data_IF_914115589932
#
_entry.id   IF_914115589932
#
_cell.length_a   1.000
_cell.length_b   1.000
_cell.length_c   1.000
_cell.angle_alpha   90.00
_cell.angle_beta   90.00
_cell.angle_gamma   90.00
#
_symmetry.space_group_name_H-M   'P 1'
#
loop_
_entity.id
_entity.type
_entity.pdbx_description
1 polymer ?
#
# COMPACT_ATOMS: atom_id res chain seq x y z
N UNK A 1 1.22 12.99 -19.74
CA UNK A 1 3.00 13.63 -18.91
C UNK A 1 3.60 13.30 -17.37
N UNK A 2 4.34 12.95 -17.26
CA UNK A 2 4.38 12.84 -15.10
C UNK A 2 3.66 13.40 -14.77
N UNK A 3 3.21 15.20 -14.77
CA UNK A 3 2.67 16.40 -14.10
C UNK A 3 1.41 15.73 -14.25
N UNK A 4 0.95 15.27 -15.43
CA UNK A 4 -0.57 14.53 -15.57
C UNK A 4 -1.05 13.79 -14.76
N UNK A 5 -0.54 12.70 -14.50
CA UNK A 5 -0.06 11.27 -13.68
C UNK A 5 0.06 12.00 -12.19
N UNK A 6 0.62 12.69 -12.08
CA UNK A 6 0.50 13.49 -10.76
C UNK A 6 -0.34 13.93 -10.16
N UNK A 7 -1.07 14.90 -11.22
CA UNK A 7 -2.56 14.70 -10.70
C UNK A 7 -3.36 14.46 -10.46
N UNK A 8 -3.34 13.27 -11.48
CA UNK A 8 -4.74 12.12 -11.20
C UNK A 8 -4.65 11.59 -9.94
N UNK A 9 -3.00 10.98 -9.82
CA UNK A 9 -2.65 10.38 -8.53
C UNK A 9 -3.12 10.60 -6.89
N UNK A 10 -2.62 12.60 -7.03
CA UNK A 10 -3.27 13.34 -5.77
C UNK A 10 -4.94 13.45 -5.60
N UNK A 11 -5.72 12.86 -6.95
CA UNK A 11 -6.74 12.87 -6.72
C UNK A 11 -7.73 11.52 -6.44
N UNK A 12 -6.67 10.52 -6.24
CA UNK A 12 -7.30 9.03 -6.47
C UNK A 12 -8.25 9.05 -5.31
N UNK A 13 -7.93 9.39 -4.21
CA UNK A 13 -9.28 9.60 -3.07
C UNK A 13 -8.94 10.23 -1.67
N UNK A 14 -9.61 9.74 -0.52
CA UNK A 14 -9.40 9.70 0.82
C UNK A 14 -9.32 8.48 1.42
N UNK A 15 -8.41 8.44 2.31
CA UNK A 15 -7.65 7.12 2.87
C UNK A 15 -8.59 6.49 3.85
N UNK A 16 -9.55 7.54 4.52
CA UNK A 16 -10.44 6.92 5.18
C UNK A 16 -11.82 6.02 5.11
N UNK A 17 -11.70 5.83 3.66
CA UNK A 17 -13.10 4.77 3.13
C UNK A 17 -13.44 4.01 3.77
N UNK A 18 -12.73 2.62 4.27
CA UNK A 18 -12.86 1.81 5.32
C UNK A 18 -13.43 2.14 6.74
N UNK A 19 -12.92 2.99 6.77
CA UNK A 19 -13.17 3.49 8.47
C UNK A 19 -14.98 4.26 8.77
N UNK A 20 -14.94 4.56 7.08
CA UNK A 20 -16.46 5.00 6.99
C UNK A 20 -17.60 4.23 6.84
N UNK A 21 -16.92 3.25 5.68
CA UNK A 21 -17.50 1.59 5.79
C UNK A 21 -18.09 1.42 6.43
N UNK A 22 -17.10 1.23 7.41
CA UNK A 22 -17.22 0.13 8.95
C UNK A 22 -17.79 0.80 9.72
N UNK A 23 -18.14 1.85 9.88
CA UNK A 23 -18.83 3.24 10.86
C UNK A 23 -20.43 2.83 10.24
N UNK A 24 -20.28 3.10 8.85
CA UNK A 24 -22.21 2.61 8.01
C UNK A 24 -22.66 1.45 8.17
N UNK A 25 -22.15 0.60 8.81
CA UNK A 25 -22.31 -0.76 8.75
C UNK A 25 -22.74 -1.38 10.58
N UNK A 26 -21.65 -0.15 11.51
CA UNK A 26 -21.76 -0.72 12.64
C UNK A 26 -23.21 0.50 13.12
N UNK A 27 -23.79 1.41 12.46
CA UNK A 27 -24.62 2.68 12.47
C UNK A 27 -25.87 1.33 12.39
N UNK A 28 -25.84 0.94 11.18
CA UNK A 28 -26.87 -0.31 10.44
C UNK A 28 -27.13 -1.14 11.44
N UNK A 29 -26.42 -1.65 12.17
CA UNK A 29 -26.65 -3.14 12.86
C UNK A 29 -27.19 -2.36 14.73
N UNK A 30 -26.57 -1.58 14.75
CA UNK A 30 -27.30 -0.90 16.32
C UNK A 30 -28.57 -0.31 15.73
N UNK A 31 -28.66 0.27 14.56
CA UNK A 31 -30.32 0.67 14.62
C UNK A 31 -31.14 -0.61 14.42
N UNK A 32 -30.70 -1.19 13.43
CA UNK A 32 -31.48 -2.45 13.05
C UNK A 32 -31.67 -3.30 14.73
N UNK A 33 -31.07 -3.60 15.64
CA UNK A 33 -30.74 -4.28 16.92
C UNK A 33 -31.64 -3.69 17.75
N UNK A 34 -31.46 -2.45 17.66
CA UNK A 34 -32.64 -1.47 18.71
C UNK A 34 -33.93 -1.89 18.14
N UNK A 35 -34.28 -1.60 16.91
CA UNK A 35 -35.61 -1.84 16.33
C UNK A 35 -36.46 -2.88 16.22
N UNK A 36 -35.28 -4.49 16.73
CA UNK A 36 -35.85 -5.60 16.96
C UNK A 36 -35.91 -5.96 18.53
N UNK A 37 -35.17 -4.99 19.27
CA UNK A 37 -35.27 -4.95 20.79
C UNK A 37 -36.85 -4.11 21.48
N UNK A 38 -37.01 -2.93 20.82
CA UNK A 38 -37.80 -1.80 21.12
C UNK A 38 -39.60 -2.51 21.49
N UNK A 39 -39.87 -3.41 20.42
CA UNK A 39 -41.03 -4.06 21.00
C UNK A 39 -41.39 -5.49 22.13
N UNK A 40 -39.80 -5.94 22.25
CA UNK A 40 -39.56 -6.85 23.35
C UNK A 40 -39.63 -6.37 24.98
N UNK A 41 -41.06 -7.15 25.75
CA UNK A 41 -40.48 -6.41 27.00
C UNK A 41 -39.76 -7.59 27.97
N UNK A 42 -39.32 -8.24 27.19
CA UNK A 42 -38.04 -9.20 28.12
C UNK A 42 -36.97 -8.39 28.61
N UNK A 43 -36.64 -8.64 30.36
CA UNK A 43 -35.59 -8.33 31.15
C UNK A 43 -33.92 -8.33 30.01
N UNK A 44 -34.11 -9.55 29.18
CA UNK A 44 -32.98 -9.85 28.39
C UNK A 44 -32.70 -8.61 27.14
N UNK A 45 -34.02 -7.97 27.08
CA UNK A 45 -33.76 -7.00 25.71
C UNK A 45 -33.57 -5.66 26.45
N UNK A 46 -34.28 -5.36 27.47
CA UNK A 46 -33.62 -3.96 28.45
C UNK A 46 -31.93 -3.73 28.70
N UNK A 47 -31.63 -5.55 29.22
CA UNK A 47 -30.03 -5.98 29.31
C UNK A 47 -29.27 -5.43 28.23
N UNK A 48 -29.79 -5.74 26.62
CA UNK A 48 -29.21 -5.61 25.38
C UNK A 48 -29.25 -4.02 25.07
N UNK A 49 -30.34 -3.39 25.55
CA UNK A 49 -30.36 -2.08 24.79
C UNK A 49 -29.17 -1.08 25.52
N UNK A 50 -29.36 -1.13 26.78
CA UNK A 50 -28.52 -0.64 27.88
C UNK A 50 -26.97 -1.08 27.26
N UNK A 51 -26.41 -2.10 26.67
CA UNK A 51 -25.38 -2.37 26.62
C UNK A 51 -25.22 -1.76 24.86
N UNK A 52 -25.82 -1.63 24.43
CA UNK A 52 -25.71 -0.96 23.38
C UNK A 52 -25.76 1.06 23.55
N UNK A 53 -26.18 1.09 24.15
CA UNK A 53 -26.45 2.91 24.59
C UNK A 53 -24.93 2.82 25.69
N UNK A 54 -23.98 1.64 25.75
CA UNK A 54 -23.20 1.94 26.78
C UNK A 54 -21.69 1.93 25.62
N UNK A 55 -21.90 1.67 24.59
CA UNK A 55 -21.01 1.50 23.30
C UNK A 55 -19.70 2.58 23.29
N UNK A 56 -18.85 2.28 23.23
CA UNK A 56 -17.38 3.60 23.41
C UNK A 56 -18.28 4.26 21.97
N UNK A 57 -17.83 5.49 21.83
CA UNK A 57 -17.73 6.82 20.84
C UNK A 57 -16.87 6.40 19.69
N UNK A 58 -15.92 5.50 19.65
CA UNK A 58 -14.98 5.14 18.94
C UNK A 58 -15.58 3.96 18.19
N UNK A 59 -15.64 3.81 17.15
CA UNK A 59 -16.30 2.81 15.96
C UNK A 59 -15.17 0.93 16.40
N UNK A 60 -13.70 1.51 16.81
CA UNK A 60 -13.38 0.36 16.92
C UNK A 60 -13.36 -0.69 18.56
N UNK A 61 -14.11 0.06 19.23
CA UNK A 61 -14.03 -0.03 20.38
C UNK A 61 -15.57 -0.68 20.46
N UNK A 62 -16.04 -0.06 19.61
CA UNK A 62 -17.83 -0.73 19.51
C UNK A 62 -18.03 -1.87 18.93
N UNK A 63 -17.23 -2.15 17.69
CA UNK A 63 -16.82 -3.32 16.87
C UNK A 63 -16.53 -4.49 17.92
N UNK A 64 -15.08 -4.19 18.90
CA UNK A 64 -14.90 -4.90 19.83
C UNK A 64 -15.86 -5.46 20.75
N UNK A 65 -16.70 -4.43 21.34
CA UNK A 65 -17.61 -4.65 22.53
C UNK A 65 -18.69 -5.25 22.02
N UNK A 66 -19.50 -5.30 20.46
CA UNK A 66 -19.99 -5.96 19.80
C UNK A 66 -19.81 -7.89 19.33
N UNK A 67 -18.21 -8.24 19.85
CA UNK A 67 -18.24 -9.21 19.20
C UNK A 67 -18.13 -10.13 19.90
N UNK A 68 -18.92 -10.68 20.89
CA UNK A 68 -19.75 -11.29 21.78
C UNK A 68 -21.07 -11.02 22.48
N UNK A 69 -21.41 -10.26 21.04
CA UNK A 69 -22.80 -9.48 21.43
C UNK A 69 -23.63 -10.93 20.71
N UNK A 70 -25.31 -10.92 21.27
CA UNK A 70 -25.98 -11.51 21.19
C UNK A 70 -27.18 -11.04 20.16
N UNK A 71 -27.23 -10.95 18.99
CA UNK A 71 -27.98 -10.12 17.77
C UNK A 71 -29.06 -10.85 18.23
N UNK A 72 -30.20 -10.27 18.29
CA UNK A 72 -31.61 -10.54 18.05
C UNK A 72 -32.29 -10.23 16.52
N UNK A 73 -31.80 -9.09 16.23
CA UNK A 73 -32.08 -8.87 14.30
C UNK A 73 -31.53 -9.63 13.81
N UNK A 74 -31.48 -10.46 12.90
CA UNK A 74 -31.22 -10.85 11.76
C UNK A 74 -29.97 -10.06 11.12
N UNK A 75 -30.77 -9.04 10.56
CA UNK A 75 -30.56 -7.56 9.70
C UNK A 75 -29.00 -7.19 10.52
N UNK A 76 -29.49 -7.10 11.86
CA UNK A 76 -27.91 -6.36 12.83
C UNK A 76 -26.82 -7.91 12.71
N UNK A 77 -27.33 -8.96 12.92
CA UNK A 77 -26.46 -9.98 12.68
C UNK A 77 -25.59 -9.98 11.52
N UNK A 78 -26.22 -9.95 10.54
CA UNK A 78 -25.45 -9.40 8.83
C UNK A 78 -24.66 -8.05 8.63
N UNK A 79 -25.45 -7.36 9.27
CA UNK A 79 -24.32 -6.03 9.19
C UNK A 79 -23.09 -6.21 9.63
N UNK A 80 -23.27 -6.37 11.06
CA UNK A 80 -21.83 -6.80 12.26
C UNK A 80 -20.74 -7.88 11.39
N UNK A 81 -21.57 -9.21 10.49
CA UNK A 81 -20.68 -10.05 10.10
C UNK A 81 -20.04 -9.74 8.59
N UNK A 82 -20.98 -8.49 7.82
CA UNK A 82 -20.30 -7.64 6.52
C UNK A 82 -19.08 -6.95 7.31
N UNK A 83 -18.95 -6.33 8.92
CA UNK A 83 -17.86 -5.53 9.22
C UNK A 83 -16.55 -6.43 9.24
N UNK A 84 -16.71 -8.12 10.11
CA UNK A 84 -15.84 -8.68 9.92
C UNK A 84 -14.83 -9.36 8.48
N UNK A 85 -16.13 -9.53 7.73
CA UNK A 85 -15.13 -9.73 6.65
C UNK A 85 -15.01 -8.61 5.59
N UNK A 86 -15.11 -7.68 5.85
CA UNK A 86 -14.59 -6.31 5.27
C UNK A 86 -13.29 -6.12 6.11
N UNK A 87 -12.72 -6.09 7.85
CA UNK A 87 -11.83 -5.90 8.05
C UNK A 87 -10.70 -6.90 7.72
N UNK A 88 -10.76 -8.77 7.46
CA UNK A 88 -10.54 -9.64 7.06
C UNK A 88 -9.63 -8.87 5.59
N UNK A 89 -11.15 -8.81 4.73
CA UNK A 89 -10.11 -8.80 3.48
C UNK A 89 -9.34 -7.54 3.51
N UNK A 90 -9.61 -6.74 3.75
CA UNK A 90 -8.66 -5.13 3.88
C UNK A 90 -7.05 -5.67 4.75
N UNK A 91 -7.27 -6.02 5.51
CA UNK A 91 -6.16 -6.89 5.88
C UNK A 91 -4.88 -7.30 5.93
N UNK A 92 -5.73 -8.46 4.56
CA UNK A 92 -5.26 -9.53 3.40
C UNK A 92 -4.81 -8.33 2.68
N UNK A 93 -5.94 -7.53 1.32
CA UNK A 93 -5.35 -7.32 0.56
C UNK A 93 -4.50 -5.79 0.53
N UNK A 94 -4.21 -5.03 2.09
CA UNK A 94 -3.32 -4.02 2.29
C UNK A 94 -1.98 -4.55 2.28
N UNK A 95 -1.96 -5.87 2.84
CA UNK A 95 -0.42 -6.37 3.04
C UNK A 95 -0.11 -7.08 1.75
N UNK A 96 -0.62 -7.81 0.95
CA UNK A 96 -0.35 -8.60 -0.10
C UNK A 96 -1.24 -8.08 -1.60
N UNK A 97 -1.08 -7.25 -2.09
CA UNK A 97 -1.67 -6.76 -3.55
C UNK A 97 -1.74 -8.31 -4.28
N UNK A 98 -2.92 -8.22 -5.05
CA UNK A 98 -3.28 -9.41 -5.65
C UNK A 98 -3.92 -10.81 -5.15
N UNK A 99 -3.72 -10.60 -3.32
CA UNK A 99 -4.26 -11.69 -2.80
C UNK A 99 -5.53 -12.06 -3.16
N UNK A 100 -6.89 -11.29 -3.53
CA UNK A 100 -7.92 -11.28 -3.63
C UNK A 100 -8.32 -12.08 -4.59
N UNK A 101 -7.42 -12.12 -5.54
CA UNK A 101 -7.40 -12.47 -6.97
C UNK A 101 -7.00 -14.41 -7.08
N UNK A 102 -5.90 -14.11 -5.89
CA UNK A 102 -5.60 -16.18 -5.48
C UNK A 102 -6.64 -16.91 -4.66
N UNK A 103 -6.94 -15.86 -3.83
CA UNK A 103 -8.06 -16.15 -2.66
C UNK A 103 -9.29 -16.73 -3.60
N UNK A 104 -9.63 -16.03 -4.68
CA UNK A 104 -10.99 -16.36 -5.14
C UNK A 104 -10.77 -17.21 -6.26
N UNK A 105 -9.66 -18.05 -6.54
CA UNK A 105 -9.64 -18.93 -7.46
C UNK A 105 -9.52 -20.12 -6.66
N UNK A 106 -9.07 -20.15 -5.50
CA UNK A 106 -8.88 -21.49 -4.30
C UNK A 106 -10.02 -22.36 -4.64
N UNK A 107 -11.61 -21.62 -4.27
CA UNK A 107 -12.66 -22.10 -4.35
C UNK A 107 -12.67 -23.08 -3.28
N UNK A 108 -12.04 -23.71 -2.40
CA UNK A 108 -12.19 -24.43 -1.06
C UNK A 108 -12.46 -23.54 -0.14
N UNK A 109 -13.12 -24.20 1.04
CA UNK A 109 -13.47 -23.03 1.78
C UNK A 109 -12.44 -22.49 3.29
N UNK A 110 -13.13 -20.83 2.98
CA UNK A 110 -12.35 -20.41 4.12
C UNK A 110 -11.17 -20.71 4.81
N UNK A 111 -11.08 -21.73 5.45
CA UNK A 111 -9.93 -22.72 6.29
C UNK A 111 -9.31 -22.78 5.36
N UNK A 112 -8.61 -23.23 4.20
CA UNK A 112 -7.73 -23.98 3.55
C UNK A 112 -7.13 -22.95 3.27
N UNK A 113 -7.82 -21.76 2.38
CA UNK A 113 -7.26 -20.07 2.70
C UNK A 113 -6.76 -19.60 3.46
N UNK A 114 -6.93 -19.68 4.22
CA UNK A 114 -6.47 -19.22 5.84
C UNK A 114 -5.08 -19.56 6.22
N UNK A 115 -5.24 -21.46 5.98
CA UNK A 115 -3.79 -21.98 6.12
C UNK A 115 -3.02 -21.95 5.57
N UNK A 116 -3.46 -21.60 4.07
CA UNK A 116 -1.80 -21.34 2.75
C UNK A 116 -1.76 -19.42 2.70
N UNK A 117 -2.05 -19.09 3.88
CA UNK A 117 -1.54 -18.12 4.23
C UNK A 117 -0.84 -17.51 5.30
N UNK A 118 -0.99 -18.39 6.40
CA UNK A 118 -0.82 -18.79 7.84
C UNK A 118 1.22 -18.94 7.23
N UNK A 119 0.84 -20.07 6.70
CA UNK A 119 2.29 -21.00 6.42
C UNK A 119 3.14 -19.62 5.34
N UNK A 120 2.32 -19.16 4.66
CA UNK A 120 3.07 -18.22 3.69
C UNK A 120 4.09 -17.18 4.51
N UNK A 121 3.33 -16.92 5.35
CA UNK A 121 3.59 -15.57 6.20
C UNK A 121 4.88 -16.66 6.91
N UNK A 122 4.82 -17.26 8.18
CA UNK A 122 5.80 -18.04 8.44
C UNK A 122 7.25 -18.62 7.69
N UNK A 123 6.81 -18.70 6.20
CA UNK A 123 7.87 -19.33 5.49
C UNK A 123 8.19 -18.26 4.64
N UNK A 124 8.25 -17.00 4.55
CA UNK A 124 7.96 -15.56 4.27
C UNK A 124 9.20 -15.37 5.49
N UNK A 125 8.59 -14.96 6.70
CA UNK A 125 9.62 -14.68 7.80
C UNK A 125 11.03 -15.39 8.35
N UNK A 126 10.87 -16.86 8.00
CA UNK A 126 11.86 -17.15 7.74
C UNK A 126 13.01 -17.26 6.71
N UNK A 127 12.45 -16.53 5.78
CA UNK A 127 13.56 -16.09 4.25
C UNK A 127 13.71 -15.31 4.87
N UNK A 128 13.36 -14.16 5.19
CA UNK A 128 13.52 -12.70 5.31
C UNK A 128 14.55 -12.73 6.19
N UNK A 129 14.75 -13.76 7.29
CA UNK A 129 15.53 -14.01 8.92
C UNK A 129 16.61 -14.35 7.92
N UNK A 130 16.72 -15.35 7.43
CA UNK A 130 18.09 -16.24 6.40
C UNK A 130 18.58 -15.28 6.44
N UNK A 131 18.16 -14.00 5.21
CA UNK A 131 18.29 -13.35 4.37
C UNK A 131 19.31 -12.10 4.83
N UNK A 132 18.78 -11.71 6.15
CA UNK A 132 19.20 -10.69 7.22
C UNK A 132 20.30 -11.24 7.96
N UNK A 133 20.42 -12.81 7.72
CA UNK A 133 21.59 -13.05 8.54
C UNK A 133 22.75 -13.27 7.81
N UNK A 134 22.87 -12.84 6.43
CA UNK A 134 23.79 -13.08 5.50
C UNK A 134 23.87 -14.48 5.03
N UNK A 135 23.05 -15.98 4.83
CA UNK A 135 22.87 -16.80 4.30
C UNK A 135 22.12 -16.93 3.37
N UNK A 136 23.04 -18.10 2.75
CA UNK A 136 22.73 -18.35 1.29
C UNK A 136 20.98 -18.55 1.21
N UNK A 137 20.30 -17.47 0.48
CA UNK A 137 18.82 -18.35 0.34
C UNK A 137 18.23 -18.59 -0.74
N UNK A 138 19.27 -18.98 -1.97
CA UNK A 138 18.47 -18.91 -3.42
C UNK A 138 18.01 -20.35 -3.12
N UNK A 139 18.37 -21.69 -2.50
CA UNK A 139 17.32 -22.78 -2.63
C UNK A 139 15.98 -22.76 -1.86
N UNK A 140 16.03 -21.66 -0.99
CA UNK A 140 14.53 -21.34 0.13
C UNK A 140 13.82 -20.33 -0.78
N UNK A 141 14.05 -19.49 -1.28
CA UNK A 141 13.52 -18.75 -2.59
C UNK A 141 13.09 -19.88 -3.59
N UNK A 142 13.60 -20.44 -3.86
CA UNK A 142 13.48 -21.19 -4.71
C UNK A 142 11.98 -22.50 -4.66
N UNK A 143 12.03 -23.05 -3.61
CA UNK A 143 11.28 -23.63 -2.74
C UNK A 143 10.04 -22.71 -2.40
N UNK A 144 10.16 -21.66 -1.83
CA UNK A 144 9.42 -20.73 -1.22
C UNK A 144 8.14 -20.14 -2.66
N UNK A 145 8.75 -19.72 -3.86
CA UNK A 145 8.39 -19.69 -4.76
C UNK A 145 7.19 -20.89 -5.53
N UNK A 146 7.86 -21.65 -5.46
CA UNK A 146 6.99 -23.12 -6.12
C UNK A 146 5.94 -23.32 -4.96
N UNK A 147 6.00 -22.87 -3.85
CA UNK A 147 4.90 -23.08 -2.46
C UNK A 147 4.01 -22.06 -2.63
N UNK A 148 4.28 -20.98 -3.14
CA UNK A 148 3.23 -19.55 -2.68
C UNK A 148 3.68 -18.48 -3.81
N UNK A 149 4.50 -18.57 -4.90
CA UNK A 149 4.50 -18.09 -5.90
C UNK A 149 3.52 -16.92 -6.50
N UNK A 150 1.86 -18.05 -6.31
CA UNK A 150 0.49 -17.60 -6.47
C UNK A 150 0.34 -16.55 -5.70
N UNK A 151 0.68 -15.54 -4.72
CA UNK A 151 0.63 -14.67 -3.75
C UNK A 151 1.36 -13.69 -4.07
N UNK A 152 2.42 -14.05 -5.58
CA UNK A 152 2.76 -12.59 -5.95
C UNK A 152 3.02 -12.35 -7.28
N UNK A 153 2.17 -11.85 -8.25
CA UNK A 153 1.91 -11.15 -9.14
C UNK A 153 2.82 -10.67 -10.39
N UNK A 154 3.82 -9.93 -9.07
CA UNK A 154 5.59 -9.01 -9.53
C UNK A 154 6.23 -10.43 -9.88
N UNK A 155 6.31 -11.56 -9.84
CA UNK A 155 6.77 -12.54 -10.25
C UNK A 155 8.81 -12.53 -9.58
N UNK A 156 8.89 -12.21 -8.65
CA UNK A 156 10.25 -11.73 -8.15
C UNK A 156 11.02 -12.81 -8.57
N UNK A 157 12.54 -12.01 -8.81
CA UNK A 157 13.54 -13.67 -9.80
C UNK A 157 14.24 -13.58 -8.49
N UNK A 158 14.62 -12.77 -7.80
CA UNK A 158 15.09 -12.88 -6.22
C UNK A 158 14.44 -12.79 -5.11
N UNK A 159 15.21 -13.18 -3.79
CA UNK A 159 14.97 -12.64 -2.41
C UNK A 159 15.15 -11.30 -1.99
N UNK A 160 16.36 -10.73 -3.31
CA UNK A 160 16.73 -9.37 -2.71
C UNK A 160 15.35 -8.56 -3.54
N UNK A 161 14.74 -9.15 -4.67
CA UNK A 161 13.26 -8.31 -5.79
C UNK A 161 12.64 -8.63 -4.58
N UNK A 162 12.04 -9.69 -4.23
CA UNK A 162 11.06 -9.87 -3.37
C UNK A 162 10.66 -8.97 -1.71
N UNK A 163 11.92 -9.16 -1.58
CA UNK A 163 12.26 -8.47 0.19
C UNK A 163 11.59 -6.75 -0.60
N UNK A 164 12.80 -6.31 -1.46
CA UNK A 164 12.42 -5.02 -2.21
C UNK A 164 10.95 -4.50 -2.51
N UNK A 165 10.30 -5.27 -2.50
CA UNK A 165 9.13 -5.41 -2.90
C UNK A 165 7.92 -5.07 -2.10
N UNK A 166 8.11 -5.65 -1.44
CA UNK A 166 7.19 -6.19 0.44
C UNK A 166 7.54 -5.09 1.25
N UNK A 167 9.02 -4.56 1.65
CA UNK A 167 9.27 -3.56 2.03
C UNK A 167 8.92 -2.26 2.05
N UNK A 168 9.06 -2.00 0.48
CA UNK A 168 8.61 -0.78 -0.33
C UNK A 168 6.96 -0.27 -0.02
N UNK A 169 6.43 -2.16 0.25
CA UNK A 169 4.27 -1.79 0.46
C UNK A 169 4.18 -1.55 1.89
N UNK A 170 5.04 -2.40 2.64
CA UNK A 170 4.99 -2.44 3.91
C UNK A 170 5.59 -0.66 4.58
N UNK A 171 6.49 0.15 3.70
CA UNK A 171 6.75 1.76 4.05
C UNK A 171 5.60 2.57 3.30
N UNK A 172 5.12 2.30 2.41
CA UNK A 172 4.28 3.15 1.83
C UNK A 172 2.69 2.39 2.83
N UNK A 173 2.61 1.39 3.34
CA UNK A 173 1.25 1.78 4.40
C UNK A 173 1.60 2.43 5.51
N UNK A 174 2.78 2.18 6.19
CA UNK A 174 3.38 3.15 7.24
C UNK A 174 2.78 4.50 6.75
N UNK A 175 3.10 4.82 6.08
CA UNK A 175 3.23 6.17 5.22
C UNK A 175 1.82 6.40 4.81
N UNK A 176 0.70 5.95 4.29
CA UNK A 176 -0.49 5.91 4.72
C UNK A 176 -1.17 6.65 5.89
N UNK A 177 -0.82 5.59 6.86
CA UNK A 177 -1.54 5.94 8.31
C UNK A 177 -0.75 6.66 8.79
N UNK A 178 0.58 7.23 8.41
CA UNK A 178 1.03 8.35 8.84
C UNK A 178 0.23 9.98 8.56
N UNK A 179 -0.87 9.58 7.16
CA UNK A 179 -0.96 10.70 6.64
C UNK A 179 -2.49 10.77 7.14
N UNK A 180 -3.42 9.78 8.06
CA UNK A 180 -4.47 9.91 8.92
C UNK A 180 -4.29 11.42 9.99
N UNK A 181 -5.12 11.47 10.88
CA UNK A 181 -5.50 11.88 11.83
C UNK A 181 -4.68 11.00 13.16
N UNK A 182 -4.79 11.32 14.07
CA UNK A 182 -4.18 10.73 15.15
C UNK A 182 -4.96 9.78 15.98
N UNK A 183 -6.43 10.02 15.83
CA UNK A 183 -7.73 9.57 15.97
C UNK A 183 -7.82 8.34 15.09
N UNK A 184 -8.16 8.61 13.58
CA UNK A 184 -8.10 7.82 12.94
C UNK A 184 -6.71 6.66 13.06
N UNK A 185 -5.99 7.08 12.91
CA UNK A 185 -4.80 5.94 12.53
C UNK A 185 -5.01 5.10 13.98
N UNK A 186 -5.12 5.25 15.41
CA UNK A 186 -5.30 4.72 16.28
C UNK A 186 -6.60 3.68 16.24
N UNK A 187 -7.81 4.14 15.79
CA UNK A 187 -9.04 3.25 15.06
C UNK A 187 -8.79 2.73 14.02
N UNK A 188 -8.38 2.68 13.46
CA UNK A 188 -7.61 1.86 12.42
C UNK A 188 -6.94 0.92 12.50
N UNK A 189 -5.72 1.22 13.14
CA UNK A 189 -5.33 0.10 13.88
C UNK A 189 -5.65 -0.81 14.99
N UNK A 190 -6.48 -0.27 15.35
CA UNK A 190 -7.29 -1.29 16.67
C UNK A 190 -7.94 -2.02 15.69
N UNK A 191 -8.94 -1.79 14.80
CA UNK A 191 -9.52 -2.43 14.16
C UNK A 191 -8.76 -3.46 13.53
N UNK A 192 -7.41 -3.42 12.84
CA UNK A 192 -6.66 -4.26 11.79
C UNK A 192 -5.85 -5.17 13.17
N UNK A 193 -5.46 -4.70 14.12
CA UNK A 193 -4.94 -5.79 15.50
C UNK A 193 -6.01 -7.11 15.37
N UNK A 194 -7.34 -6.61 15.79
CA UNK A 194 -8.82 -7.41 16.18
C UNK A 194 -8.69 -8.28 15.14
N UNK A 195 -8.80 -7.83 13.86
CA UNK A 195 -8.99 -8.93 12.47
C UNK A 195 -7.60 -10.04 12.72
N UNK A 196 -6.08 -9.22 12.33
CA UNK A 196 -5.25 -10.24 12.71
C UNK A 196 -5.26 -10.71 13.76
N UNK A 197 -5.24 -10.19 14.88
CA UNK A 197 -5.63 -11.29 16.07
C UNK A 197 -6.66 -12.36 15.98
N UNK A 198 -7.52 -12.31 15.38
CA UNK A 198 -8.71 -13.36 15.11
C UNK A 198 -7.77 -14.12 14.00
N UNK A 199 -7.45 -13.97 13.11
CA UNK A 199 -6.84 -14.43 11.95
C UNK A 199 -5.12 -15.57 12.37
N UNK A 200 -4.73 -15.23 14.03
CA UNK A 200 -3.79 -15.39 14.48
C UNK A 200 -2.25 -15.28 13.78
N UNK A 201 -2.58 -13.79 12.84
CA UNK A 201 -1.27 -13.85 12.18
C UNK A 201 -0.72 -12.60 13.09
N UNK A 202 -1.26 -12.20 13.86
CA UNK A 202 -0.73 -10.97 14.50
C UNK A 202 1.00 -10.82 15.18
N UNK A 203 1.22 -12.03 15.36
CA UNK A 203 2.97 -12.69 15.78
C UNK A 203 3.73 -12.00 14.65
N UNK A 204 3.45 -13.03 13.55
CA UNK A 204 4.08 -13.46 12.62
C UNK A 204 4.16 -12.26 11.46
N UNK A 205 3.45 -11.50 11.56
CA UNK A 205 2.94 -9.60 10.64
C UNK A 205 4.25 -9.18 11.34
N UNK A 206 4.17 -9.14 12.82
CA UNK A 206 4.93 -8.27 13.63
C UNK A 206 6.35 -8.50 13.39
N UNK A 207 6.90 -9.55 13.79
CA UNK A 207 7.79 -10.03 13.29
C UNK A 207 8.31 -9.95 11.58
N UNK A 208 7.52 -10.35 10.74
CA UNK A 208 7.68 -9.95 9.32
C UNK A 208 8.08 -8.23 9.48
N UNK A 209 7.22 -7.50 9.53
CA UNK A 209 7.67 -6.27 9.60
C UNK A 209 8.75 -5.71 10.37
N UNK A 210 9.58 -6.36 11.10
CA UNK A 210 10.53 -6.15 11.77
C UNK A 210 11.75 -6.21 10.81
N UNK A 211 11.76 -7.37 10.32
CA UNK A 211 12.76 -8.11 9.55
C UNK A 211 12.80 -7.22 8.19
N UNK A 212 11.62 -7.36 7.91
CA UNK A 212 11.86 -6.00 6.66
C UNK A 212 12.33 -5.06 6.76
N UNK A 213 11.98 -4.07 7.98
CA UNK A 213 12.86 -2.16 7.93
C UNK A 213 14.58 -2.83 8.58
N UNK A 214 14.59 -3.58 8.87
CA UNK A 214 16.43 -4.22 9.23
C UNK A 214 16.70 -4.76 7.78
N UNK A 215 16.02 -5.45 6.90
CA UNK A 215 16.51 -5.68 5.48
C UNK A 215 16.67 -4.10 4.65
N UNK A 216 15.62 -3.51 4.78
CA UNK A 216 15.71 -2.33 3.92
C UNK A 216 15.30 -0.95 5.16
N UNK A 217 16.69 -0.64 6.11
CA UNK A 217 16.48 0.77 6.70
C UNK A 217 16.45 1.94 5.59
N UNK A 218 16.73 2.00 4.54
CA UNK A 218 16.99 2.90 3.58
C UNK A 218 15.60 3.71 3.23
N UNK A 219 14.77 2.55 3.67
CA UNK A 219 13.40 3.02 3.17
C UNK A 219 12.50 4.24 3.90
N UNK A 220 11.31 4.85 3.34
CA UNK A 220 10.96 6.26 4.13
C UNK A 220 10.09 5.35 5.11
N UNK A 221 10.16 4.80 5.95
CA UNK A 221 9.35 4.37 6.96
C UNK A 221 8.64 5.13 8.05
N UNK A 222 7.86 5.09 8.04
CA UNK A 222 6.83 6.35 8.77
C UNK A 222 7.09 7.90 8.92
N UNK A 223 7.78 8.34 7.75
CA UNK A 223 7.84 9.66 7.36
C UNK A 223 6.68 9.75 6.65
N UNK A 224 6.14 11.00 6.83
CA UNK A 224 4.64 11.54 6.24
C UNK A 224 5.15 11.77 4.72
N UNK A 225 4.54 11.39 3.75
CA UNK A 225 4.41 11.77 2.61
C UNK A 225 2.95 12.36 2.17
N UNK A 226 3.35 13.01 0.74
CA UNK A 226 2.12 13.47 -0.12
C UNK A 226 1.07 12.47 0.31
N UNK A 227 -0.11 12.54 0.49
CA UNK A 227 -1.27 11.99 0.46
C UNK A 227 -2.21 12.35 -0.54
N UNK A 228 -2.95 11.49 -1.21
CA UNK A 228 -3.90 11.52 -2.01
C UNK A 228 -4.86 12.16 -1.20
N UNK A 229 -5.83 13.29 -2.09
CA UNK A 229 -7.10 14.39 -1.44
C UNK A 229 -7.96 14.37 -2.02
N UNK A 230 -8.55 13.31 -2.97
CA UNK A 230 -9.45 13.22 -3.99
C UNK A 230 -11.06 12.95 -2.88
N UNK A 231 -12.01 13.20 -3.46
CA UNK A 231 -13.41 13.10 -2.90
C UNK A 231 -13.64 11.53 -2.44
N UNK A 232 -13.38 11.00 -3.25
CA UNK A 232 -13.77 9.02 -2.75
C UNK A 232 -13.02 8.61 -1.76
N UNK A 233 -13.84 7.79 -0.90
CA UNK A 233 -13.42 7.54 0.05
C UNK A 233 -12.68 5.56 -0.70
N UNK A 234 -11.53 5.46 -0.51
CA UNK A 234 -10.56 4.43 -0.69
C UNK A 234 -10.88 3.44 0.48
N UNK A 235 -10.77 2.25 -0.22
CA UNK A 235 -9.88 1.05 0.76
C UNK A 235 -8.90 0.94 1.05
N UNK A 236 -8.22 0.48 2.41
CA UNK A 236 -6.93 0.55 2.39
C UNK A 236 -6.43 -0.02 1.59
N UNK A 237 -6.25 -1.22 1.11
CA UNK A 237 -5.41 -1.36 -0.30
C UNK A 237 -5.38 -0.42 -1.36
N UNK A 238 -6.63 0.31 -1.84
CA UNK A 238 -6.65 1.43 -2.82
C UNK A 238 -5.89 2.41 -2.28
N UNK A 239 -5.95 2.86 -0.72
CA UNK A 239 -5.12 3.98 -0.74
C UNK A 239 -3.78 3.95 -0.14
N UNK A 240 -3.34 2.27 0.08
CA UNK A 240 -1.73 1.80 -0.18
C UNK A 240 -1.37 2.08 -1.31
N UNK A 241 -2.00 1.63 -2.55
CA UNK A 241 -1.34 1.50 -3.89
C UNK A 241 -1.67 3.26 -4.46
N UNK A 242 -2.40 3.77 -3.53
CA UNK A 242 -2.30 5.24 -4.12
C UNK A 242 -1.48 6.08 -3.79
N UNK A 243 -0.99 5.97 -2.49
CA UNK A 243 0.18 6.94 -1.97
C UNK A 243 1.43 6.04 -2.07
N UNK A 244 1.88 5.15 -2.55
CA UNK A 244 3.10 3.83 -3.44
C UNK A 244 3.25 4.80 -4.61
N UNK A 245 1.86 4.77 -5.41
CA UNK A 245 1.93 5.53 -6.40
C UNK A 245 2.35 6.69 -6.66
N UNK A 246 2.02 7.82 -5.79
CA UNK A 246 1.97 8.76 -5.82
C UNK A 246 3.13 9.43 -5.53
N UNK A 247 4.07 8.80 -4.65
CA UNK A 247 5.54 8.76 -4.11
C UNK A 247 5.91 8.69 -5.15
N UNK A 248 6.20 7.29 -6.14
CA UNK A 248 6.67 6.69 -7.08
C UNK A 248 6.68 7.77 -8.45
N UNK A 249 5.75 8.59 -8.68
CA UNK A 249 5.62 9.85 -9.57
C UNK A 249 6.60 10.83 -8.99
N UNK A 250 6.25 11.41 -7.45
CA UNK A 250 6.96 12.32 -6.86
C UNK A 250 8.23 12.40 -7.13
N UNK A 251 9.17 10.91 -6.99
CA UNK A 251 10.42 10.78 -7.34
C UNK A 251 10.86 10.66 -8.78
N UNK A 252 10.04 10.09 -9.34
CA UNK A 252 10.35 10.42 -11.06
C UNK A 252 10.23 11.81 -11.65
N UNK A 253 9.07 12.45 -10.93
CA UNK A 253 9.35 14.08 -11.63
C UNK A 253 10.47 14.87 -11.21
N UNK A 254 10.76 14.53 -9.64
CA UNK A 254 11.97 15.39 -9.38
C UNK A 254 13.75 14.78 -10.53
N UNK A 255 13.19 13.22 -10.69
CA UNK A 255 14.36 12.89 -11.07
C UNK A 255 14.70 13.63 -12.84
N UNK A 256 13.20 13.50 -13.23
CA UNK A 256 12.94 14.51 -14.69
C UNK A 256 12.96 15.88 -14.77
N UNK A 257 12.93 16.16 -13.59
CA UNK A 257 13.22 17.80 -13.62
C UNK A 257 14.68 18.57 -13.46
N UNK A 258 15.73 17.33 -13.17
CA UNK A 258 17.24 17.81 -12.98
C UNK A 258 17.19 18.72 -12.14
N UNK A 259 15.94 19.16 -10.75
CA UNK A 259 16.58 20.19 -10.25
C UNK A 259 17.86 20.53 -9.49
N UNK A 260 18.42 19.41 -9.20
CA UNK A 260 19.67 19.74 -8.25
C UNK A 260 21.17 19.51 -9.15
N UNK A 261 22.14 20.10 -8.88
CA UNK A 261 23.37 20.45 -9.82
C UNK A 261 24.07 18.88 -9.63
N UNK A 262 24.24 18.63 -10.83
CA UNK A 262 25.04 17.18 -11.66
C UNK A 262 23.69 16.38 -11.97
N UNK A 263 22.35 16.48 -11.54
CA UNK A 263 21.78 15.21 -12.01
C UNK A 263 21.68 14.72 -13.53
N UNK A 264 21.74 14.17 -14.02
CA UNK A 264 21.59 13.43 -15.50
C UNK A 264 20.66 12.25 -16.08
N UNK A 265 20.47 12.72 -17.03
CA UNK A 265 19.19 11.86 -17.28
C UNK A 265 19.65 10.28 -17.12
N UNK A 266 20.88 10.27 -17.01
CA UNK A 266 21.32 8.83 -16.28
C UNK A 266 20.71 8.29 -14.96
N UNK A 267 20.36 9.24 -14.32
CA UNK A 267 20.23 9.15 -12.75
C UNK A 267 18.44 8.22 -12.80
N UNK A 268 17.40 8.71 -14.04
CA UNK A 268 16.23 8.64 -13.99
C UNK A 268 16.19 7.12 -14.16
N UNK A 269 15.20 6.29 -13.35
CA UNK A 269 14.37 5.17 -12.94
C UNK A 269 13.53 4.68 -14.15
N UNK A 270 14.14 3.56 -14.93
CA UNK A 270 13.58 3.07 -16.37
C UNK A 270 12.33 2.20 -16.20
N UNK A 271 12.27 1.72 -15.05
CA UNK A 271 11.19 0.56 -14.27
C UNK A 271 10.33 1.67 -14.02
N UNK A 272 10.58 2.76 -13.12
CA UNK A 272 9.66 3.56 -12.34
C UNK A 272 8.82 4.93 -13.90
N UNK A 273 9.60 4.89 -15.17
CA UNK A 273 9.01 5.71 -15.87
C UNK A 273 8.42 4.59 -16.77
N UNK A 274 8.45 3.55 -17.21
CA UNK A 274 8.04 2.39 -18.15
C UNK A 274 6.52 2.22 -17.37
N UNK A 275 6.25 1.90 -16.28
CA UNK A 275 5.40 2.14 -15.15
C UNK A 275 4.82 3.03 -15.03
N UNK A 276 5.01 3.97 -15.19
CA UNK A 276 3.98 5.92 -14.77
C UNK A 276 3.51 5.87 -16.39
N UNK A 277 4.35 6.10 -17.35
CA UNK A 277 4.22 6.69 -18.41
C UNK A 277 4.40 5.39 -20.17
N UNK A 278 4.41 4.36 -19.89
CA UNK A 278 4.73 3.02 -20.60
C UNK A 278 6.12 3.02 -21.40
N UNK A 279 6.53 1.68 -21.92
CA UNK A 279 7.54 1.55 -22.63
C UNK A 279 7.92 2.67 -23.45
N UNK A 280 7.08 3.29 -24.28
CA UNK A 280 7.74 4.89 -25.43
C UNK A 280 8.28 5.66 -24.68
N UNK A 281 8.06 5.96 -23.21
CA UNK A 281 8.95 7.08 -22.74
C UNK A 281 10.16 6.12 -22.11
N UNK A 282 10.37 5.30 -21.82
CA UNK A 282 12.24 4.74 -21.93
C UNK A 282 12.71 4.68 -23.43
N UNK A 283 12.00 4.19 -24.22
CA UNK A 283 12.76 4.76 -25.52
C UNK A 283 12.93 6.01 -26.06
N UNK A 284 12.05 7.23 -25.80
CA UNK A 284 12.30 8.72 -25.38
C UNK A 284 13.61 8.84 -24.44
N UNK A 285 13.82 8.61 -23.47
CA UNK A 285 14.86 8.88 -23.15
C UNK A 285 16.23 8.24 -22.88
N UNK A 286 16.39 6.53 -23.97
CA UNK A 286 17.52 6.40 -24.29
C UNK A 286 17.87 7.18 -25.42
N UNK A 287 16.85 7.72 -25.98
CA UNK A 287 16.98 8.50 -27.26
C UNK A 287 17.80 10.19 -27.06
N UNK A 288 16.92 10.86 -25.73
CA UNK A 288 17.31 11.84 -25.67
C UNK A 288 18.75 11.45 -24.82
N UNK A 289 19.03 10.20 -23.69
CA UNK A 289 20.52 9.99 -23.24
C UNK A 289 21.36 9.57 -24.61
N UNK A 290 20.96 9.16 -25.93
CA UNK A 290 21.92 9.51 -26.85
C UNK A 290 22.27 10.26 -27.53
N UNK A 291 21.30 11.74 -27.41
CA UNK A 291 21.75 12.58 -28.17
C UNK A 291 22.62 13.85 -27.28
N UNK A 292 21.88 13.64 -25.99
CA UNK A 292 22.88 14.46 -24.99
C UNK A 292 24.56 14.14 -25.40
N UNK A 293 24.46 12.89 -24.91
CA UNK A 293 26.07 11.96 -25.53
C UNK A 293 26.67 12.88 -26.14
N UNK A 294 26.04 12.61 -27.88
CA UNK A 294 26.78 13.35 -29.45
C UNK A 294 26.82 14.70 -28.92
N UNK A 295 25.62 15.87 -28.57
CA UNK A 295 26.11 16.66 -28.08
C UNK A 295 27.36 17.06 -27.27
N UNK A 296 27.35 16.56 -26.44
CA UNK A 296 28.85 16.84 -25.52
C UNK A 296 29.79 16.70 -25.68
N UNK A 297 29.93 15.15 -26.65
CA UNK A 297 31.32 14.56 -27.70
C UNK A 297 31.57 15.49 -28.31
N UNK A 298 30.57 16.77 -29.21
CA UNK A 298 30.86 17.88 -30.40
C UNK A 298 31.25 18.64 -29.85
N UNK A 299 30.90 19.15 -28.54
CA UNK A 299 31.77 20.36 -27.58
C UNK A 299 30.78 21.35 -27.98
N UNK A 300 28.88 20.82 -28.18
CA UNK A 300 28.02 21.57 -28.20
C UNK A 300 27.21 21.88 -26.91
N UNK A 301 27.25 20.93 -25.93
CA UNK A 301 26.81 21.03 -24.73
C UNK A 301 28.18 21.09 -24.05
N UNK A 302 28.12 21.86 -22.60
CA UNK A 302 29.32 21.55 -21.85
C UNK A 302 28.66 22.26 -20.41
N UNK A 303 28.65 21.17 -19.15
CA UNK A 303 28.57 21.05 -17.21
C UNK A 303 29.16 22.36 -17.07
N UNK A 304 28.08 23.43 -16.55
CA UNK A 304 28.97 24.18 -15.59
C UNK A 304 27.75 24.29 -14.16
N UNK A 305 28.56 24.39 -13.29
CA UNK A 305 27.58 23.82 -11.78
C UNK A 305 26.79 23.57 -12.18
N UNK A 306 26.86 21.99 -12.70
CA UNK A 306 25.87 20.82 -12.69
C UNK A 306 24.79 20.81 -13.62
N UNK A 307 24.80 22.36 -13.92
CA UNK A 307 23.92 22.03 -15.06
C UNK A 307 24.21 22.21 -16.41
N UNK A 308 23.24 21.22 -17.31
CA UNK A 308 23.68 21.73 -19.01
C UNK A 308 23.47 22.99 -19.45
N UNK A 309 24.37 23.09 -20.02
CA UNK A 309 24.50 24.75 -20.94
C UNK A 309 24.96 24.49 -22.11
N UNK A 310 24.18 25.14 -22.92
CA UNK A 310 24.90 25.40 -24.57
C UNK A 310 26.36 26.19 -24.56
N UNK A 311 27.17 25.48 -25.44
CA UNK A 311 28.66 26.06 -25.30
C UNK A 311 28.14 27.22 -26.18
N UNK A 312 29.86 27.76 -26.21
CA UNK A 312 29.78 29.03 -27.24
C UNK A 312 29.71 29.02 -28.31
N UNK A 313 30.19 27.36 -28.70
CA UNK A 313 30.49 27.06 -30.33
C UNK A 313 28.76 26.19 -30.59
N UNK A 314 28.11 26.63 -29.62
CA UNK A 314 26.37 25.78 -29.78
C UNK A 314 25.85 26.98 -30.15
N UNK A 315 26.30 28.36 -29.42
CA UNK A 315 25.30 29.70 -29.59
C UNK A 315 25.86 30.68 -30.48
N UNK A 316 26.90 30.56 -31.29
CA UNK A 316 27.79 30.78 -32.51
C UNK A 316 27.07 29.89 -33.62
N UNK A 317 26.79 28.84 -33.98
CA UNK A 317 26.17 28.28 -34.91
C UNK A 317 24.88 28.42 -34.70
N UNK A 318 23.93 28.20 -33.78
CA UNK A 318 22.26 29.24 -34.00
C UNK A 318 21.89 29.94 -34.30
N UNK A 319 22.91 31.22 -34.12
CA UNK A 319 22.91 32.30 -34.49
C UNK A 319 23.23 32.44 -36.24
N UNK A 320 23.96 31.70 -36.46
CA UNK A 320 24.53 31.50 -38.07
C UNK A 320 23.39 30.65 -39.28
N UNK A 321 22.19 30.37 -38.24
CA UNK A 321 21.13 29.25 -38.89
C UNK A 321 19.76 30.32 -38.75
N UNK A 322 19.79 31.21 -37.99
CA UNK A 322 18.44 31.98 -37.81
C UNK A 322 18.66 33.52 -38.42
N UNK A 323 19.51 33.80 -39.38
CA UNK A 323 20.00 34.88 -40.37
C UNK A 323 20.30 34.37 -41.44
#
# INVERSE_FOLDING_TARGET
SVRDRLREARQAGRMDGTLEQVRELLDQAVEAERSALFPDPDDAARLAEAELDSLPQDTAGAVRALKDHQWRSPEAAQAYQQIQDLLRQEVLDSSFQGMKQALQQMQDGDGAAMQAVKDMVADLSALVDAHNRGEDTDQQFAEFMAKHGQFFPDDPQSVEELIDSLARRAAAQERMLAGLSAEQRAELQDLMGQAMGDLGLQSEMAHLSDALRQARPDLPWGQRGPVPDGEQGLGMGDATTAVAELADLESLSQQLSQGYAGASLADVDEELLEQALGRSAVDDLAALRRLERELERQGYLQRSDGALQLSPKAVRRLGATAL
#
